data_IF_254276145775
#
_entry.id   IF_254276145775
#
_cell.length_a   1.000
_cell.length_b   1.000
_cell.length_c   1.000
_cell.angle_alpha   90.00
_cell.angle_beta   90.00
_cell.angle_gamma   90.00
#
_symmetry.space_group_name_H-M   'P 1'
#
loop_
_entity.id
_entity.type
_entity.pdbx_description
1 polymer ?
#
# COMPACT_ATOMS: atom_id res chain seq x y z
N UNK A 1 0.77 -10.70 3.40
CA UNK A 1 1.01 -9.41 2.61
C UNK A 1 -0.03 -8.74 2.87
N UNK A 2 0.03 -7.60 3.43
CA UNK A 2 -1.08 -6.05 4.06
C UNK A 2 -0.73 -5.33 2.95
N UNK A 3 -2.33 -5.06 2.72
CA UNK A 3 -1.97 -3.15 2.22
C UNK A 3 -3.17 -2.14 3.00
N UNK A 4 -2.94 -1.31 3.25
CA UNK A 4 -3.73 -0.30 3.55
C UNK A 4 -3.81 0.80 2.41
N UNK A 5 -4.84 0.71 2.38
CA UNK A 5 -5.10 2.01 0.55
C UNK A 5 -5.50 2.64 0.97
N UNK A 6 -5.18 4.37 1.01
CA UNK A 6 -6.56 5.38 0.57
C UNK A 6 -6.78 5.93 -0.23
N UNK A 7 -7.35 6.48 -1.23
CA UNK A 7 -7.83 7.37 -2.14
C UNK A 7 -7.83 9.05 -1.89
N UNK A 8 -6.77 8.92 -2.06
CA UNK A 8 -6.02 10.77 -2.38
C UNK A 8 -6.16 11.70 -3.38
N UNK A 9 -6.57 12.75 -3.02
CA UNK A 9 -6.35 13.97 -3.69
C UNK A 9 -5.15 14.22 -4.33
N UNK A 10 -4.05 14.06 -3.25
CA UNK A 10 -2.85 14.36 -3.42
C UNK A 10 -2.07 13.46 -2.36
N UNK A 11 -0.83 12.43 -2.46
CA UNK A 11 0.01 12.02 -1.19
C UNK A 11 1.57 12.81 -1.68
N UNK A 12 2.30 12.35 -0.84
CA UNK A 12 4.25 12.76 -0.85
C UNK A 12 4.84 11.91 0.35
N UNK A 13 6.02 11.91 -0.20
CA UNK A 13 6.82 11.38 0.81
C UNK A 13 7.91 12.32 1.25
N UNK A 14 8.42 12.49 1.86
CA UNK A 14 9.65 13.52 2.52
C UNK A 14 10.41 13.31 3.47
N UNK A 15 11.90 12.89 3.03
CA UNK A 15 12.78 12.31 3.71
C UNK A 15 13.82 13.50 3.76
N UNK A 16 14.18 13.55 5.06
CA UNK A 16 15.13 14.95 5.50
C UNK A 16 14.72 15.93 5.42
N UNK A 17 13.43 16.44 4.89
CA UNK A 17 13.02 17.59 4.60
C UNK A 17 12.99 18.15 2.68
N UNK A 18 13.49 16.88 2.12
CA UNK A 18 13.49 16.95 1.18
C UNK A 18 12.32 16.07 0.19
N UNK A 19 11.34 16.85 -0.72
CA UNK A 19 10.58 16.08 -0.98
C UNK A 19 10.87 14.92 -2.00
N UNK A 20 10.51 13.64 -1.44
CA UNK A 20 11.58 12.32 -2.66
C UNK A 20 10.31 12.11 -3.42
N UNK A 21 8.99 11.98 -3.20
CA UNK A 21 7.91 11.56 -4.38
C UNK A 21 6.56 11.86 -4.20
N UNK A 22 5.77 12.49 -4.94
CA UNK A 22 4.35 12.60 -4.83
C UNK A 22 3.73 12.22 -5.70
N UNK A 23 2.45 12.24 -5.61
CA UNK A 23 1.18 12.14 -6.76
C UNK A 23 0.01 13.04 -6.71
N UNK A 24 -0.20 12.98 -7.45
CA UNK A 24 -1.76 13.49 -7.60
C UNK A 24 -3.26 12.63 -7.64
N UNK A 25 -4.30 12.84 -7.97
CA UNK A 25 -5.26 12.13 -7.82
C UNK A 25 -4.96 10.76 -8.19
N UNK A 26 -5.05 9.67 -6.41
CA UNK A 26 -5.03 8.41 -6.71
C UNK A 26 -4.66 7.44 -5.62
N UNK A 27 -4.05 6.80 -5.27
CA UNK A 27 -3.61 5.92 -4.18
C UNK A 27 -2.39 5.57 -3.42
N UNK A 28 -2.29 6.49 -2.58
CA UNK A 28 -1.52 5.93 -1.16
C UNK A 28 -1.72 4.47 -1.02
N UNK A 29 -0.41 3.86 -0.44
CA UNK A 29 -1.08 1.88 -0.59
C UNK A 29 0.40 2.38 0.69
N UNK A 30 -0.02 2.14 1.83
CA UNK A 30 0.79 1.54 2.55
C UNK A 30 1.25 0.01 2.54
N UNK A 31 2.23 -0.31 2.65
CA UNK A 31 2.41 -2.07 2.25
C UNK A 31 3.32 -2.57 3.58
N UNK A 32 2.70 -3.79 3.71
CA UNK A 32 3.52 -4.46 5.19
C UNK A 32 3.51 -6.11 4.35
N UNK A 33 4.71 -6.18 4.32
CA UNK A 33 5.65 -7.90 3.97
C UNK A 33 5.33 -8.59 5.31
N UNK A 34 5.04 -9.59 5.25
CA UNK A 34 4.87 -10.53 6.50
C UNK A 34 5.82 -11.98 6.01
N UNK A 35 6.06 -12.85 7.16
CA UNK A 35 6.90 -14.19 6.93
C UNK A 35 5.81 -15.00 5.88
N UNK A 36 6.40 -15.94 5.52
CA UNK A 36 6.04 -16.93 4.25
C UNK A 36 5.15 -16.16 3.08
N UNK A 37 5.27 -14.39 3.32
CA UNK A 37 4.77 -14.24 1.67
C UNK A 37 5.10 -14.11 0.50
N UNK A 38 5.08 -14.73 -0.61
CA UNK A 38 5.44 -14.69 -1.81
C UNK A 38 5.30 -13.73 -3.19
N UNK A 39 6.06 -13.92 -4.20
CA UNK A 39 6.01 -13.01 -5.63
C UNK A 39 4.58 -13.16 -6.14
N UNK A 40 3.40 -13.99 -6.11
CA UNK A 40 1.82 -14.63 -6.37
C UNK A 40 1.24 -13.58 -5.86
N UNK A 41 1.53 -13.54 -4.48
CA UNK A 41 0.71 -12.75 -3.55
C UNK A 41 1.40 -10.95 -3.99
N UNK A 42 2.12 -11.03 -3.88
CA UNK A 42 2.89 -9.35 -4.44
C UNK A 42 1.49 -8.79 -5.92
N UNK A 43 2.35 -9.80 -6.88
CA UNK A 43 1.13 -9.88 -7.70
C UNK A 43 -0.16 -9.69 -7.50
N UNK A 44 -0.70 -10.54 -7.25
CA UNK A 44 -2.20 -10.49 -6.89
C UNK A 44 -2.35 -9.56 -5.97
N UNK A 45 -2.15 -8.62 -5.30
CA UNK A 45 -2.65 -7.80 -4.46
C UNK A 45 -2.17 -6.69 -5.26
N UNK A 46 -0.91 -6.19 -6.17
CA UNK A 46 -1.09 -5.26 -7.08
C UNK A 46 -1.87 -5.42 -8.17
N UNK A 47 -2.54 -6.24 -8.61
CA UNK A 47 -3.54 -6.37 -9.57
C UNK A 47 -4.82 -6.14 -9.09
N UNK A 48 -4.86 -6.58 -7.74
CA UNK A 48 -6.62 -5.95 -6.79
C UNK A 48 -6.67 -4.53 -6.41
N UNK A 49 -5.35 -3.93 -6.01
CA UNK A 49 -5.44 -2.65 -6.13
C UNK A 49 -5.50 -1.91 -7.22
N UNK A 50 -5.26 -1.99 -8.15
CA UNK A 50 -4.88 -1.64 -9.22
C UNK A 50 -6.61 -1.42 -10.04
N UNK A 51 -6.80 -3.09 -9.75
CA UNK A 51 -8.64 -3.01 -10.40
C UNK A 51 -9.67 -2.61 -9.58
N UNK A 52 -9.75 -1.88 -7.65
CA UNK A 52 -10.53 -1.42 -7.21
C UNK A 52 -11.34 -0.70 -7.59
N UNK A 53 -12.53 -0.80 -7.46
CA UNK A 53 -13.58 -0.03 -7.77
C UNK A 53 -14.11 1.28 -6.83
N UNK A 54 -13.48 2.25 -6.54
CA UNK A 54 -12.97 2.82 -5.35
C UNK A 54 -12.94 4.49 -5.56
N UNK A 55 -13.08 4.58 -6.83
CA UNK A 55 -13.45 6.36 -7.62
C UNK A 55 -15.21 6.12 -8.33
N UNK A 56 -15.41 7.57 -7.88
CA UNK A 56 -16.46 7.76 -8.14
C UNK A 56 -16.64 8.14 -9.78
N UNK A 57 -17.80 7.74 -10.85
CA UNK A 57 -18.03 8.02 -11.69
C UNK A 57 -18.64 9.30 -11.92
N UNK A 58 -19.50 9.89 -13.05
CA UNK A 58 -20.26 10.93 -13.26
C UNK A 58 -21.42 10.48 -12.15
N UNK A 59 -22.30 10.03 -12.12
CA UNK A 59 -23.23 9.42 -11.38
C UNK A 59 -22.57 9.48 -9.55
N UNK A 60 -21.16 10.30 -9.29
CA UNK A 60 -20.94 10.13 -7.91
C UNK A 60 -20.70 8.88 -7.31
N UNK A 61 -20.85 7.29 -8.09
CA UNK A 61 -21.05 6.15 -7.27
C UNK A 61 -20.05 5.80 -7.47
N UNK A 62 -19.58 4.78 -6.79
CA UNK A 62 -17.77 4.23 -6.40
C UNK A 62 -17.70 2.77 -7.67
N UNK A 63 -17.62 3.22 -8.83
CA UNK A 63 -17.63 2.06 -10.13
C UNK A 63 -15.94 2.45 -10.99
N UNK A 64 -14.82 3.59 -10.46
CA UNK A 64 -14.19 3.47 -11.31
C UNK A 64 -12.87 3.02 -10.90
N UNK A 65 -11.91 2.26 -11.50
CA UNK A 65 -10.54 1.62 -10.91
C UNK A 65 -9.52 3.00 -11.29
N UNK A 66 -8.26 2.78 -10.78
CA UNK A 66 -7.12 3.32 -10.53
C UNK A 66 -7.02 3.39 -12.26
N UNK A 67 -7.35 2.59 -12.75
CA UNK A 67 -6.99 3.14 -14.41
C UNK A 67 -7.68 3.62 -15.20
N UNK A 68 -9.27 3.47 -14.48
CA UNK A 68 -10.17 4.20 -15.35
C UNK A 68 -10.24 5.48 -15.31
N UNK A 69 -10.07 6.28 -13.92
CA UNK A 69 -9.14 7.95 -13.93
C UNK A 69 -8.06 7.97 -14.16
N UNK A 70 -6.72 7.10 -15.04
CA UNK A 70 -5.90 7.68 -14.91
C UNK A 70 -4.81 7.93 -13.93
N UNK A 71 -4.88 7.31 -12.81
CA UNK A 71 -4.67 7.80 -11.48
C UNK A 71 -3.32 7.33 -11.24
N UNK A 72 -2.57 8.08 -9.97
CA UNK A 72 -1.38 7.66 -9.97
C UNK A 72 -1.09 6.75 -8.77
N UNK A 73 -0.50 6.48 -8.02
CA UNK A 73 0.03 5.59 -7.50
C UNK A 73 1.18 6.19 -5.98
N UNK A 74 1.51 5.49 -4.81
CA UNK A 74 2.63 5.76 -4.11
C UNK A 74 2.12 4.75 -2.92
N UNK A 75 3.45 3.87 -3.16
CA UNK A 75 3.34 3.11 -2.17
C UNK A 75 4.81 3.37 -1.58
N UNK A 76 4.38 2.88 0.15
CA UNK A 76 5.17 3.59 1.06
C UNK A 76 5.16 1.95 2.10
N UNK A 77 6.45 1.61 2.32
CA UNK A 77 6.47 0.07 3.03
C UNK A 77 6.63 0.77 4.47
N UNK A 78 5.75 0.03 4.68
CA UNK A 78 4.68 -0.15 6.33
C UNK A 78 4.93 -1.92 7.08
N UNK A 79 5.70 -1.83 7.38
CA UNK A 79 6.02 -2.99 8.67
C UNK A 79 5.13 -2.84 9.60
N UNK A 80 4.61 -1.61 10.22
CA UNK A 80 3.57 -2.17 11.29
C UNK A 80 2.77 -2.71 11.02
N UNK A 81 2.01 -2.98 9.77
CA UNK A 81 1.26 -3.55 9.63
C UNK A 81 1.02 -5.21 9.73
N UNK A 82 2.04 -5.39 10.15
CA UNK A 82 2.15 -6.84 10.56
C UNK A 82 2.40 -7.26 12.08
N UNK A 83 2.01 -5.96 12.80
CA UNK A 83 2.09 -6.23 13.91
C UNK A 83 0.80 -6.47 14.97
N UNK A 84 1.26 -7.48 16.14
CA UNK A 84 -0.22 -8.17 16.73
C UNK A 84 0.46 -7.32 17.82
N UNK A 85 -0.99 -6.79 18.33
CA UNK A 85 -1.59 -5.45 19.60
C UNK A 85 -2.40 -6.73 20.32
N UNK A 86 -2.53 -7.70 20.30
CA UNK A 86 -3.32 -8.18 21.09
C UNK A 86 -2.92 -8.03 22.71
N UNK A 87 -1.93 -8.00 22.86
CA UNK A 87 -1.27 -8.03 24.85
C UNK A 87 -0.88 -7.35 25.05
N UNK A 88 -1.40 -6.43 25.96
CA UNK A 88 -0.23 -5.32 25.79
C UNK A 88 -0.68 -3.28 25.72
N UNK A 89 0.83 -3.26 25.83
CA UNK A 89 0.92 -1.71 25.29
C UNK A 89 1.71 -1.96 23.99
N UNK A 90 2.83 -2.44 23.67
CA UNK A 90 3.73 -2.47 23.02
C UNK A 90 3.66 -3.67 21.98
N UNK A 91 2.94 -3.33 20.44
CA UNK A 91 3.11 -4.20 19.32
C UNK A 91 4.38 -5.41 18.87
N UNK A 92 3.30 -6.36 18.83
CA UNK A 92 4.89 -7.41 18.87
C UNK A 92 4.66 -7.61 17.39
N UNK A 93 6.35 -7.57 16.79
CA UNK A 93 5.96 -7.92 14.97
C UNK A 93 7.04 -9.48 14.55
N UNK A 94 6.90 -10.21 15.70
CA UNK A 94 7.17 -11.32 14.79
C UNK A 94 6.44 -12.12 13.46
N UNK A 95 5.10 -11.40 13.31
CA UNK A 95 4.65 -11.66 11.55
C UNK A 95 6.09 -10.78 10.31
N UNK A 96 5.96 -10.09 10.84
CA UNK A 96 7.21 -9.22 9.68
C UNK A 96 8.09 -9.74 8.97
N UNK A 97 8.26 -9.47 7.81
CA UNK A 97 9.62 -10.45 6.80
C UNK A 97 10.29 -9.50 7.50
N UNK A 98 11.73 -10.56 7.59
CA UNK A 98 12.99 -9.89 7.56
C UNK A 98 13.14 -8.63 6.68
N UNK A 99 13.89 -7.83 6.81
CA UNK A 99 13.98 -6.84 5.98
C UNK A 99 14.97 -7.40 4.09
N UNK A 100 15.66 -8.26 3.88
CA UNK A 100 16.38 -8.53 3.02
C UNK A 100 14.89 -9.11 2.02
N UNK A 101 14.23 -10.58 2.75
CA UNK A 101 12.81 -10.64 2.24
C UNK A 101 11.87 -9.45 1.80
N UNK A 102 11.49 -8.96 2.56
CA UNK A 102 10.98 -7.71 2.57
C UNK A 102 10.80 -6.90 1.33
N UNK A 103 12.50 -6.56 1.18
CA UNK A 103 13.02 -5.28 -0.05
C UNK A 103 12.36 -6.27 -1.37
N UNK A 104 12.89 -7.41 -1.52
CA UNK A 104 12.68 -7.92 -2.79
C UNK A 104 11.04 -8.28 -3.04
N UNK A 105 9.95 -8.56 -2.17
CA UNK A 105 8.65 -8.52 -2.33
C UNK A 105 8.46 -6.89 -2.57
N UNK A 106 8.80 -6.03 -2.18
CA UNK A 106 8.09 -4.73 -2.20
C UNK A 106 8.60 -3.79 -3.20
N UNK A 107 9.65 -4.64 -4.30
CA UNK A 107 10.45 -4.13 -5.05
C UNK A 107 9.87 -4.22 -6.40
N UNK A 108 9.27 -5.67 -6.62
CA UNK A 108 8.64 -6.63 -6.98
C UNK A 108 7.36 -6.40 -7.90
#
# INVERSE_FOLDING_TARGET
MKAVIQRVKKASVIINNELYSEIGHGILVLLGVEKGDTPEQAEFLANKIANLRIFEDENEKMNLSLFDIKGEILVVSQFTLAGDCKKGKRPCFDNAAKPDTAVLLYEK
#
